data_IF_458978966277
#
_entry.id   IF_458978966277
#
_cell.length_a   1.000
_cell.length_b   1.000
_cell.length_c   1.000
_cell.angle_alpha   90.00
_cell.angle_beta   90.00
_cell.angle_gamma   90.00
#
_symmetry.space_group_name_H-M   'P 1'
#
loop_
_entity.id
_entity.type
_entity.pdbx_description
1 polymer ?
#
# COMPACT_ATOMS: atom_id res chain seq x y z
N UNK A 1 16.04 0.88 0.26
CA UNK A 1 14.93 0.82 -0.04
C UNK A 1 14.43 -0.45 -1.43
N UNK A 2 13.69 -0.94 -1.73
CA UNK A 2 12.86 -1.48 -2.11
C UNK A 2 12.65 -1.40 -3.78
N UNK A 3 12.99 -0.91 -4.77
CA UNK A 3 12.35 -0.88 -6.33
C UNK A 3 12.61 -2.43 -6.92
N UNK A 4 11.68 -2.31 -8.30
CA UNK A 4 11.76 -3.65 -9.18
C UNK A 4 13.34 -3.84 -9.30
N UNK A 5 13.89 -3.00 -9.38
CA UNK A 5 15.55 -2.80 -9.93
C UNK A 5 16.73 -2.97 -8.94
N UNK A 6 16.32 -3.47 -7.59
CA UNK A 6 17.03 -3.49 -6.40
C UNK A 6 16.38 -4.46 -5.61
N UNK A 7 15.54 -5.33 -5.96
CA UNK A 7 15.28 -6.55 -4.84
C UNK A 7 16.26 -7.47 -4.75
N UNK A 8 16.55 -7.64 -5.80
CA UNK A 8 17.61 -9.07 -5.73
C UNK A 8 18.88 -8.47 -5.06
N UNK A 9 19.20 -7.46 -4.86
CA UNK A 9 20.14 -6.93 -3.81
C UNK A 9 19.78 -6.99 -2.29
N UNK A 10 18.99 -7.57 -1.65
CA UNK A 10 18.78 -6.98 -0.12
C UNK A 10 19.25 -8.27 0.21
N UNK A 11 19.65 -9.27 -0.30
CA UNK A 11 20.61 -10.43 0.22
C UNK A 11 22.35 -9.56 1.05
N UNK A 12 22.77 -9.48 -0.21
CA UNK A 12 23.93 -8.61 -0.09
C UNK A 12 23.57 -7.82 0.59
N UNK A 13 22.70 -6.99 0.73
CA UNK A 13 23.08 -5.35 1.90
C UNK A 13 22.91 -6.35 3.28
N UNK A 14 22.21 -7.31 3.33
CA UNK A 14 22.00 -7.80 4.65
C UNK A 14 23.64 -8.24 4.99
N UNK A 15 23.92 -9.12 4.32
CA UNK A 15 25.39 -9.57 4.77
C UNK A 15 26.77 -8.26 4.56
N UNK A 16 26.56 -7.22 4.28
CA UNK A 16 27.30 -5.85 4.29
C UNK A 16 27.04 -5.27 5.42
N UNK A 17 25.70 -5.19 5.73
CA UNK A 17 25.49 -4.52 7.20
C UNK A 17 25.69 -5.22 8.32
N UNK A 18 26.06 -6.94 8.45
CA UNK A 18 26.06 -7.97 9.51
C UNK A 18 27.52 -7.65 9.79
N UNK A 19 28.41 -7.72 8.34
CA UNK A 19 29.65 -7.62 8.27
C UNK A 19 30.36 -6.28 8.98
N UNK A 20 29.33 -5.13 9.10
CA UNK A 20 29.91 -3.91 9.90
C UNK A 20 29.38 -3.99 11.32
N UNK A 21 29.05 -4.80 11.48
CA UNK A 21 28.47 -4.97 13.24
C UNK A 21 26.74 -3.69 13.03
N UNK A 22 26.31 -3.92 12.22
CA UNK A 22 24.83 -3.34 12.37
C UNK A 22 23.76 -4.42 12.93
N UNK A 23 22.93 -3.73 13.74
CA UNK A 23 22.22 -4.48 14.56
C UNK A 23 20.82 -4.52 14.03
N UNK A 24 20.27 -3.63 13.07
CA UNK A 24 19.24 -3.87 12.53
C UNK A 24 19.24 -2.91 11.02
N UNK A 25 18.20 -3.76 10.03
CA UNK A 25 18.03 -3.57 8.67
C UNK A 25 16.44 -2.96 8.47
N UNK A 26 15.46 -2.02 8.36
CA UNK A 26 14.68 -1.69 7.91
C UNK A 26 14.90 -1.51 6.68
N UNK A 27 13.51 -2.19 6.14
CA UNK A 27 13.56 -1.75 4.32
C UNK A 27 12.10 -1.37 4.02
N UNK A 28 11.74 -1.06 3.14
CA UNK A 28 10.61 0.02 2.61
C UNK A 28 10.51 -0.10 1.57
N UNK A 29 9.52 -0.02 0.78
CA UNK A 29 9.49 -0.09 -1.05
C UNK A 29 9.49 1.35 -0.85
N UNK A 30 10.20 1.66 -2.64
CA UNK A 30 9.89 2.97 -3.24
C UNK A 30 8.28 3.43 -3.18
N UNK A 31 8.47 4.90 -3.17
CA UNK A 31 7.37 5.93 -2.87
C UNK A 31 7.27 6.47 -4.64
N UNK A 32 6.73 6.52 -5.62
CA UNK A 32 7.15 7.21 -6.99
C UNK A 32 6.93 8.53 -6.86
N UNK A 33 7.69 9.65 -6.51
CA UNK A 33 7.31 11.11 -6.63
C UNK A 33 7.28 11.36 -7.88
N UNK A 34 7.52 10.68 -8.92
CA UNK A 34 7.41 11.27 -9.86
C UNK A 34 6.73 10.00 -11.56
N UNK A 35 6.00 10.14 -11.77
CA UNK A 35 5.81 9.60 -13.21
C UNK A 35 6.23 8.12 -13.27
N UNK A 36 7.77 8.42 -13.96
CA UNK A 36 8.50 7.90 -13.96
C UNK A 36 8.88 6.63 -13.27
N UNK A 37 8.73 7.00 -11.79
CA UNK A 37 9.34 6.14 -11.18
C UNK A 37 8.18 4.92 -10.20
N UNK A 38 6.79 4.92 -11.24
CA UNK A 38 5.69 3.95 -11.09
C UNK A 38 6.03 2.56 -11.30
N UNK A 39 6.67 2.64 -12.52
CA UNK A 39 6.95 1.32 -13.07
C UNK A 39 7.97 0.26 -12.35
N UNK A 40 8.77 1.23 -11.26
CA UNK A 40 9.90 0.89 -10.08
C UNK A 40 9.35 0.07 -8.62
N UNK A 41 7.95 0.03 -8.70
CA UNK A 41 7.41 -0.11 -7.28
C UNK A 41 7.17 -1.44 -7.51
N UNK A 42 7.82 -2.21 -6.64
CA UNK A 42 7.47 -3.36 -6.45
C UNK A 42 6.73 -4.39 -5.83
N UNK A 43 5.61 -3.51 -4.75
CA UNK A 43 4.58 -4.45 -4.14
C UNK A 43 3.18 -4.71 -5.13
N UNK A 44 2.30 -5.57 -4.69
CA UNK A 44 1.38 -5.58 -5.62
C UNK A 44 0.04 -5.11 -5.10
N UNK A 45 -0.59 -3.81 -6.02
CA UNK A 45 -1.68 -3.42 -5.40
C UNK A 45 -2.79 -3.79 -5.12
N UNK A 46 -2.97 -5.18 -5.10
CA UNK A 46 -3.92 -5.83 -4.27
C UNK A 46 -3.99 -5.85 -2.86
N UNK A 47 -4.91 -5.55 -2.22
CA UNK A 47 -5.44 -5.93 -0.54
C UNK A 47 -5.03 -7.42 0.03
N UNK A 48 -4.32 -7.93 0.69
CA UNK A 48 -3.45 -9.20 1.31
C UNK A 48 -4.48 -9.81 1.10
N UNK A 49 -5.82 -9.93 1.94
CA UNK A 49 -7.30 -10.68 1.61
C UNK A 49 -7.74 -11.10 0.53
N UNK A 50 -8.00 -10.08 -0.45
CA UNK A 50 -8.35 -10.63 -1.94
C UNK A 50 -7.40 -10.90 -2.69
N UNK A 51 -6.10 -10.44 -2.22
CA UNK A 51 -5.23 -11.06 -3.32
C UNK A 51 -5.35 -12.99 -3.09
N UNK A 52 -5.07 -12.94 -1.85
CA UNK A 52 -4.93 -14.57 -1.15
C UNK A 52 -6.34 -15.50 -2.02
N UNK A 53 -7.55 -14.71 -1.37
CA UNK A 53 -8.84 -15.33 -2.15
C UNK A 53 -8.45 -15.29 -3.88
N UNK A 54 -8.47 -14.85 -4.43
CA UNK A 54 -8.10 -13.91 -6.26
C UNK A 54 -7.24 -15.45 -6.30
N UNK A 55 -5.93 -15.64 -6.41
CA UNK A 55 -5.01 -16.32 -6.25
C UNK A 55 -5.60 -17.80 -6.34
N UNK A 56 -6.37 -17.95 -5.01
CA UNK A 56 -6.41 -19.36 -4.87
C UNK A 56 -7.82 -19.86 -5.97
N UNK A 57 -8.57 -18.77 -6.20
CA UNK A 57 -10.08 -19.40 -7.53
C UNK A 57 -8.89 -19.24 -8.66
N UNK A 58 -8.18 -18.37 -9.25
CA UNK A 58 -7.24 -18.31 -10.38
C UNK A 58 -6.44 -19.53 -10.52
N UNK A 59 -6.10 -20.49 -9.58
CA UNK A 59 -5.81 -21.39 -9.47
C UNK A 59 -6.53 -22.64 -9.92
N UNK A 60 -7.98 -22.85 -9.02
CA UNK A 60 -8.95 -23.33 -9.88
C UNK A 60 -9.60 -22.94 -10.98
N UNK A 61 -9.28 -22.20 -12.07
CA UNK A 61 -9.77 -21.72 -12.95
C UNK A 61 -8.88 -21.98 -13.84
N UNK A 62 -7.14 -22.15 -13.74
CA UNK A 62 -6.60 -22.35 -14.58
C UNK A 62 -6.43 -24.02 -15.12
N UNK A 63 -7.07 -25.06 -13.61
CA UNK A 63 -7.04 -26.29 -13.63
C UNK A 63 -8.07 -26.69 -14.09
N UNK A 64 -9.16 -25.96 -14.59
CA UNK A 64 -10.26 -25.72 -15.62
C UNK A 64 -9.85 -25.17 -17.09
N UNK A 65 -8.80 -25.13 -17.19
CA UNK A 65 -7.93 -24.78 -18.28
C UNK A 65 -8.69 -22.78 -18.55
N UNK A 66 -9.35 -21.88 -17.84
CA UNK A 66 -9.52 -20.48 -18.00
C UNK A 66 -8.62 -20.09 -17.59
N UNK A 67 -8.34 -18.63 -18.43
CA UNK A 67 -7.37 -18.12 -17.96
C UNK A 67 -8.35 -16.97 -18.09
N UNK A 68 -7.90 -16.04 -16.07
CA UNK A 68 -8.50 -15.22 -16.02
C UNK A 68 -7.88 -14.04 -16.34
N UNK A 69 -6.88 -13.38 -17.14
CA UNK A 69 -6.42 -12.90 -17.38
C UNK A 69 -6.61 -11.95 -19.13
N UNK A 70 -7.47 -12.93 -19.55
CA UNK A 70 -8.53 -12.51 -20.23
C UNK A 70 -9.33 -11.94 -19.84
N UNK A 71 -10.24 -12.08 -18.80
CA UNK A 71 -11.30 -11.73 -18.68
C UNK A 71 -12.00 -10.48 -19.16
N UNK A 72 -11.16 -9.17 -19.07
CA UNK A 72 -11.04 -7.81 -19.84
C UNK A 72 -11.41 -8.05 -21.19
N UNK A 73 -10.34 -8.63 -21.83
CA UNK A 73 -11.13 -8.99 -23.60
C UNK A 73 -11.67 -9.98 -23.83
N UNK A 74 -12.02 -10.55 -22.75
CA UNK A 74 -13.61 -11.41 -22.75
C UNK A 74 -14.89 -10.35 -22.28
N UNK A 75 -14.59 -10.02 -21.49
CA UNK A 75 -15.95 -8.85 -21.07
C UNK A 75 -16.30 -7.83 -22.09
N UNK A 76 -15.54 -6.81 -22.65
CA UNK A 76 -15.55 -6.23 -23.37
C UNK A 76 -15.64 -5.97 -24.81
N UNK A 77 -15.52 -7.76 -25.02
CA UNK A 77 -15.35 -8.14 -27.09
C UNK A 77 -14.37 -7.48 -27.60
N UNK A 78 -13.17 -7.04 -27.07
CA UNK A 78 -12.02 -6.45 -27.36
C UNK A 78 -11.59 -6.95 -28.69
N UNK A 79 -11.17 -8.35 -28.20
CA UNK A 79 -11.03 -9.80 -29.31
C UNK A 79 -11.12 -10.69 -29.01
N UNK A 80 -11.43 -11.87 -30.28
CA UNK A 80 -11.67 -13.60 -29.81
C UNK A 80 -11.46 -13.99 -28.55
N UNK A 81 -12.30 -14.75 -27.41
CA UNK A 81 -11.10 -15.21 -26.58
C UNK A 81 -11.71 -16.37 -26.68
N UNK A 82 -11.19 -17.64 -26.46
CA UNK A 82 -11.97 -18.78 -26.15
C UNK A 82 -12.50 -19.03 -24.31
N UNK A 83 -13.08 -20.12 -25.03
CA UNK A 83 -14.09 -20.44 -23.22
C UNK A 83 -14.72 -18.57 -23.02
N UNK A 84 -14.91 -17.63 -23.40
CA UNK A 84 -15.25 -16.60 -23.04
C UNK A 84 -16.33 -16.51 -22.13
N UNK A 85 -17.58 -16.98 -22.28
CA UNK A 85 -18.70 -16.87 -21.58
C UNK A 85 -18.34 -18.08 -19.70
N UNK A 86 -17.28 -19.30 -20.07
CA UNK A 86 -16.68 -19.73 -18.55
C UNK A 86 -15.90 -18.17 -18.38
N UNK A 87 -15.24 -17.90 -18.63
CA UNK A 87 -13.98 -17.06 -18.08
C UNK A 87 -15.15 -15.99 -17.43
N UNK A 88 -16.25 -15.04 -18.35
CA UNK A 88 -16.56 -14.09 -17.48
C UNK A 88 -17.92 -14.48 -16.78
N UNK A 89 -18.38 -15.76 -16.18
CA UNK A 89 -19.10 -16.30 -15.43
C UNK A 89 -18.29 -16.64 -14.25
N UNK A 90 -16.79 -17.51 -14.47
CA UNK A 90 -16.05 -17.61 -13.39
C UNK A 90 -15.58 -16.42 -12.61
N UNK A 91 -14.69 -15.55 -13.47
CA UNK A 91 -14.58 -14.21 -12.66
C UNK A 91 -15.85 -13.48 -11.88
N UNK A 92 -16.81 -13.21 -12.45
CA UNK A 92 -18.34 -12.40 -11.89
C UNK A 92 -18.67 -13.09 -10.44
N UNK A 93 -18.50 -14.70 -10.56
CA UNK A 93 -18.46 -15.45 -9.12
C UNK A 93 -17.15 -15.05 -8.50
N UNK A 94 -16.14 -14.85 -8.73
CA UNK A 94 -15.15 -14.62 -7.77
C UNK A 94 -15.42 -12.78 -7.15
N UNK A 95 -15.72 -11.93 -8.12
CA UNK A 95 -16.29 -10.58 -7.64
C UNK A 95 -17.28 -10.73 -6.61
N UNK A 96 -18.27 -11.63 -6.21
CA UNK A 96 -19.33 -11.52 -6.24
C UNK A 96 -18.68 -12.44 -4.63
N UNK A 97 -18.23 -13.28 -4.33
CA UNK A 97 -17.32 -14.05 -3.60
C UNK A 97 -16.81 -13.13 -2.84
N UNK A 98 -15.53 -12.01 -3.16
CA UNK A 98 -14.53 -11.21 -2.68
C UNK A 98 -15.58 -9.87 -2.02
N UNK A 99 -16.92 -9.71 -3.05
CA UNK A 99 -18.29 -8.73 -2.48
C UNK A 99 -18.59 -9.08 -1.09
N UNK A 100 -18.79 -10.22 -1.01
CA UNK A 100 -19.63 -11.23 -0.10
C UNK A 100 -18.49 -10.97 1.21
N UNK A 101 -17.63 -11.19 1.28
CA UNK A 101 -16.42 -10.54 2.40
C UNK A 101 -16.40 -9.49 2.99
N UNK A 102 -16.86 -8.16 2.18
CA UNK A 102 -16.80 -7.06 2.41
C UNK A 102 -15.42 -6.51 1.84
N UNK A 103 -14.52 -7.26 1.36
CA UNK A 103 -13.26 -6.86 0.58
C UNK A 103 -13.02 -5.95 -0.32
N UNK A 104 -11.69 -4.91 -0.35
CA UNK A 104 -12.17 -4.30 -1.38
C UNK A 104 -11.29 -5.18 -2.59
N UNK A 105 -11.57 -4.47 -4.04
CA UNK A 105 -10.83 -5.35 -5.06
C UNK A 105 -11.13 -3.86 -6.65
N UNK A 106 -10.54 -4.14 -7.15
CA UNK A 106 -9.69 -3.00 -8.31
C UNK A 106 -9.57 -4.16 -9.59
N UNK A 107 -10.49 -4.61 -9.86
CA UNK A 107 -10.85 -5.71 -11.25
C UNK A 107 -9.05 -5.34 -12.18
N UNK A 108 -9.24 -4.66 -12.66
CA UNK A 108 -7.95 -4.42 -13.95
C UNK A 108 -6.82 -4.64 -12.58
N UNK A 109 -6.33 -4.52 -11.30
CA UNK A 109 -5.06 -5.03 -10.81
C UNK A 109 -5.31 -6.43 -10.94
N UNK A 110 -6.45 -7.31 -10.45
CA UNK A 110 -6.50 -8.68 -9.98
C UNK A 110 -6.23 -9.57 -11.31
N UNK A 111 -6.78 -8.46 -12.40
CA UNK A 111 -6.45 -9.41 -14.00
C UNK A 111 -4.80 -8.81 -13.91
N UNK A 112 -4.79 -8.00 -14.07
CA UNK A 112 -3.04 -8.29 -14.85
C UNK A 112 -1.91 -8.11 -13.20
N UNK A 113 -3.18 -9.45 -12.42
CA UNK A 113 -1.54 -10.21 -11.59
C UNK A 113 -0.57 -10.90 -11.91
N UNK A 114 0.54 -11.17 -11.52
CA UNK A 114 1.55 -11.70 -11.72
C UNK A 114 2.36 -12.63 -10.55
N UNK A 115 1.51 -13.77 -10.82
CA UNK A 115 1.58 -14.68 -9.65
C UNK A 115 3.09 -15.26 -9.25
N UNK A 116 3.88 -15.70 -10.75
CA UNK A 116 5.06 -15.52 -10.42
C UNK A 116 6.35 -14.45 -10.18
N UNK A 117 5.90 -13.32 -10.40
CA UNK A 117 6.55 -11.96 -9.95
C UNK A 117 6.55 -12.17 -8.07
N UNK A 118 4.93 -12.47 -7.98
CA UNK A 118 4.49 -12.29 -6.44
C UNK A 118 5.07 -13.36 -5.71
N UNK A 119 5.35 -14.96 -5.94
CA UNK A 119 5.95 -16.39 -5.86
C UNK A 119 7.48 -15.86 -5.32
N UNK A 120 8.13 -14.99 -6.21
CA UNK A 120 9.66 -14.84 -6.61
C UNK A 120 9.93 -13.76 -5.35
N UNK A 121 9.27 -13.17 -5.13
CA UNK A 121 9.14 -11.35 -4.12
C UNK A 121 8.93 -12.49 -2.64
N UNK A 122 8.10 -13.15 -2.50
CA UNK A 122 7.70 -14.21 -1.22
C UNK A 122 8.62 -14.77 -0.93
N UNK A 123 9.43 -15.53 -1.90
CA UNK A 123 10.50 -16.48 -1.79
C UNK A 123 11.84 -16.05 -1.20
N UNK A 124 12.02 -14.43 -1.87
CA UNK A 124 13.11 -13.76 -1.36
C UNK A 124 12.92 -12.91 -0.04
N UNK A 125 12.09 -12.92 -0.08
CA UNK A 125 11.82 -12.36 1.79
C UNK A 125 11.71 -13.03 2.85
N UNK A 126 11.53 -14.24 2.71
CA UNK A 126 11.37 -15.32 3.02
C UNK A 126 13.10 -15.92 3.35
N UNK A 127 14.14 -15.95 2.56
CA UNK A 127 15.36 -16.26 2.19
C UNK A 127 15.82 -15.18 2.62
N UNK A 128 15.90 -14.01 2.53
CA UNK A 128 16.14 -12.75 3.54
C UNK A 128 16.04 -12.69 4.97
N UNK A 129 14.79 -12.90 5.13
CA UNK A 129 14.60 -13.16 6.85
C UNK A 129 15.44 -14.39 7.51
N UNK A 130 15.30 -15.85 6.88
CA UNK A 130 16.15 -16.41 7.61
C UNK A 130 18.10 -16.72 7.20
N UNK A 131 18.59 -15.52 6.09
CA UNK A 131 19.66 -15.20 6.28
C UNK A 131 19.81 -13.94 7.23
N UNK A 132 18.67 -13.05 7.77
CA UNK A 132 19.15 -11.82 8.64
C UNK A 132 19.30 -12.69 10.11
N UNK A 133 18.61 -13.69 10.44
CA UNK A 133 18.64 -14.33 11.60
C UNK A 133 20.01 -15.34 11.76
N UNK A 134 20.09 -15.94 10.53
CA UNK A 134 21.74 -16.21 10.94
C UNK A 134 22.77 -15.74 11.00
N UNK A 135 22.92 -14.21 10.34
CA UNK A 135 23.48 -13.53 10.82
C UNK A 135 23.49 -12.26 12.26
N UNK A 136 22.36 -12.74 12.81
CA UNK A 136 21.80 -12.03 14.01
C UNK A 136 21.74 -10.30 13.64
N UNK A 137 20.72 -10.14 12.42
CA UNK A 137 20.33 -8.83 12.19
C UNK A 137 19.02 -8.45 12.41
N UNK A 138 17.71 -8.16 13.10
CA UNK A 138 16.80 -7.34 13.02
C UNK A 138 16.21 -6.80 12.05
N UNK A 139 16.22 -7.89 10.59
CA UNK A 139 15.49 -7.15 9.67
C UNK A 139 14.25 -6.73 9.72
N UNK A 140 13.66 -5.87 9.19
CA UNK A 140 12.00 -5.55 9.18
C UNK A 140 11.60 -4.79 7.71
N UNK A 141 11.14 -6.30 7.51
CA UNK A 141 10.46 -5.92 5.90
C UNK A 141 8.90 -5.32 5.52
N UNK A 142 8.86 -4.59 4.79
CA UNK A 142 7.88 -4.42 4.30
C UNK A 142 6.51 -5.30 3.70
N UNK A 143 5.30 -4.96 3.92
CA UNK A 143 4.31 -5.98 3.19
C UNK A 143 4.59 -5.89 1.51
N UNK A 144 4.37 -7.41 1.33
CA UNK A 144 4.43 -7.79 -0.48
C UNK A 144 3.16 -6.87 -0.53
N UNK A 145 2.44 -6.47 0.06
CA UNK A 145 0.94 -6.12 -1.09
C UNK A 145 0.49 -5.47 0.41
N UNK A 146 -0.75 -4.44 0.03
CA UNK A 146 -1.34 -3.65 0.76
C UNK A 146 -2.11 -4.53 1.81
N UNK A 147 -2.30 -4.13 3.35
CA UNK A 147 -2.67 -5.03 4.78
C UNK A 147 -4.16 -4.50 4.59
N UNK A 148 -5.24 -5.61 4.79
CA UNK A 148 -6.52 -5.46 5.04
C UNK A 148 -6.95 -4.74 6.50
N UNK A 149 -6.45 -5.52 7.02
CA UNK A 149 -5.64 -4.82 8.91
C UNK A 149 -5.25 -3.53 8.51
N UNK A 150 -5.22 -2.31 8.56
CA UNK A 150 -4.35 -1.11 8.81
C UNK A 150 -4.05 -1.31 10.30
N UNK A 151 -2.67 -0.61 9.95
CA UNK A 151 -1.78 -0.36 11.70
C UNK A 151 -0.71 0.74 10.93
N UNK A 152 -1.60 2.46 11.60
CA UNK A 152 -0.81 3.48 11.33
C UNK A 152 0.33 3.59 12.42
N UNK A 153 1.63 3.40 12.50
CA UNK A 153 2.40 3.49 13.58
C UNK A 153 2.48 5.25 14.65
N UNK A 154 2.09 5.63 13.21
CA UNK A 154 2.42 7.62 13.72
C UNK A 154 1.43 7.34 14.76
N UNK A 155 -0.10 7.50 14.79
CA UNK A 155 -1.07 7.52 16.04
C UNK A 155 -1.26 6.22 16.81
N UNK A 156 -0.95 5.00 15.97
CA UNK A 156 -0.86 4.21 17.43
C UNK A 156 0.15 4.16 18.35
N UNK A 157 1.03 4.10 18.09
CA UNK A 157 2.13 4.31 18.99
C UNK A 157 2.28 6.01 19.63
N UNK A 158 1.79 7.02 19.03
CA UNK A 158 1.82 8.21 19.62
C UNK A 158 2.89 9.12 19.19
N UNK A 159 3.14 9.36 17.89
CA UNK A 159 4.23 10.09 17.36
C UNK A 159 3.69 11.42 16.93
N UNK A 160 4.75 12.06 16.15
CA UNK A 160 4.50 13.86 15.53
C UNK A 160 5.47 13.55 14.76
N UNK A 161 5.84 14.52 13.43
CA UNK A 161 6.66 14.68 13.02
C UNK A 161 7.05 16.19 13.49
N UNK A 162 8.18 16.33 13.39
CA UNK A 162 8.54 18.24 13.50
C UNK A 162 9.28 18.89 12.52
N UNK A 163 8.43 19.41 11.09
CA UNK A 163 9.98 19.59 10.31
C UNK A 163 10.93 20.77 10.88
N UNK A 164 12.05 21.14 9.71
CA UNK A 164 13.15 21.87 9.91
C UNK A 164 12.26 23.32 10.20
N UNK A 165 11.45 23.62 9.94
CA UNK A 165 11.03 24.81 10.34
C UNK A 165 10.07 25.05 11.86
N UNK A 166 9.82 23.91 12.39
CA UNK A 166 9.56 23.76 13.58
C UNK A 166 8.04 23.54 14.00
N UNK A 167 7.52 23.30 12.27
CA UNK A 167 5.92 22.99 11.86
C UNK A 167 6.19 21.53 12.21
N UNK A 168 4.43 21.22 13.08
CA UNK A 168 4.43 19.93 13.51
C UNK A 168 3.40 19.41 13.22
N UNK A 169 3.42 18.20 12.50
CA UNK A 169 2.77 17.35 11.42
C UNK A 169 2.05 16.11 11.75
N UNK A 170 1.33 15.37 11.58
CA UNK A 170 1.03 14.19 12.17
C UNK A 170 2.01 13.09 11.51
N UNK A 171 2.52 13.16 10.65
CA UNK A 171 3.35 11.65 10.14
C UNK A 171 4.03 12.12 9.23
N UNK A 172 5.05 11.58 8.85
CA UNK A 172 6.00 11.77 7.46
C UNK A 172 5.36 12.32 6.47
N UNK A 173 4.16 11.16 6.14
CA UNK A 173 3.27 11.64 4.63
C UNK A 173 3.00 12.51 4.88
N UNK A 174 2.17 13.30 5.79
CA UNK A 174 1.75 14.63 6.00
C UNK A 174 2.44 15.87 5.93
N UNK A 175 3.75 15.69 6.20
CA UNK A 175 4.81 16.65 6.33
C UNK A 175 4.59 17.60 5.18
N UNK A 176 4.29 17.44 3.91
CA UNK A 176 4.65 18.37 2.67
C UNK A 176 3.65 18.21 1.85
N UNK A 177 3.34 18.63 0.96
CA UNK A 177 2.50 18.80 -0.45
C UNK A 177 3.23 18.00 -1.52
N UNK A 178 2.88 17.05 -1.91
CA UNK A 178 3.93 16.44 -2.65
C UNK A 178 2.40 15.81 -3.78
N UNK A 179 2.78 14.90 -5.04
CA UNK A 179 2.60 14.26 -5.60
C UNK A 179 3.03 12.76 -5.85
N UNK A 180 2.12 11.87 -5.37
CA UNK A 180 2.68 10.27 -5.36
C UNK A 180 2.17 9.34 -6.81
N UNK A 181 2.39 8.43 -7.41
CA UNK A 181 2.54 8.02 -8.48
C UNK A 181 2.13 6.78 -8.18
N UNK A 182 2.01 5.79 -6.93
CA UNK A 182 1.73 4.66 -6.67
C UNK A 182 0.07 4.34 -7.03
N UNK A 183 0.70 2.94 -7.20
CA UNK A 183 -0.75 2.04 -7.82
C UNK A 183 -1.26 2.73 -9.22
N UNK A 184 -0.32 3.14 -9.93
CA UNK A 184 -0.21 3.51 -11.37
C UNK A 184 -1.61 4.58 -11.07
N UNK A 185 -1.65 5.50 -10.27
CA UNK A 185 -2.80 6.61 -10.33
C UNK A 185 -2.26 7.79 -9.55
N UNK A 186 -2.49 9.12 -10.04
CA UNK A 186 -2.15 10.38 -9.62
C UNK A 186 -2.68 10.87 -8.20
N UNK A 187 -1.70 11.03 -7.37
CA UNK A 187 -2.10 11.27 -5.79
C UNK A 187 -1.75 12.24 -5.53
N UNK A 188 -2.50 13.67 -5.45
CA UNK A 188 -1.68 14.67 -4.83
C UNK A 188 -2.21 14.21 -3.19
N UNK A 189 -1.02 14.69 -2.37
CA UNK A 189 -1.09 14.71 -0.62
C UNK A 189 -0.68 16.00 -0.32
N UNK A 190 -1.87 16.42 0.24
CA UNK A 190 -1.91 18.16 0.89
C UNK A 190 -0.90 17.95 2.33
N UNK A 191 -0.42 18.94 2.83
CA UNK A 191 0.14 18.83 3.76
C UNK A 191 -0.69 19.17 4.93
N UNK A 192 -0.50 18.40 6.34
CA UNK A 192 -1.52 18.61 7.44
C UNK A 192 -0.85 18.93 8.94
N UNK A 193 -0.74 20.23 8.98
CA UNK A 193 -0.16 20.61 10.10
C UNK A 193 -1.26 21.28 11.42
N UNK A 194 -0.59 20.68 12.84
CA UNK A 194 -1.30 21.25 14.07
C UNK A 194 -0.81 22.95 14.61
N UNK A 195 0.47 22.94 14.57
CA UNK A 195 0.67 24.53 14.93
C UNK A 195 2.44 24.48 14.71
N UNK A 196 3.35 25.50 15.27
CA UNK A 196 4.92 25.37 15.56
C UNK A 196 5.34 25.63 17.03
N UNK A 197 6.37 24.46 16.84
CA UNK A 197 7.02 24.44 18.45
C UNK A 197 7.74 25.94 18.90
N UNK A 198 8.03 26.82 17.60
CA UNK A 198 8.20 28.38 17.92
C UNK A 198 7.38 28.98 18.74
N UNK A 199 5.89 28.78 18.53
CA UNK A 199 4.99 29.91 19.11
C UNK A 199 4.29 29.25 20.34
N UNK A 200 4.14 27.40 20.41
CA UNK A 200 3.97 26.60 21.65
C UNK A 200 4.93 25.69 21.74
N UNK A 201 4.60 25.14 23.34
CA UNK A 201 5.15 24.06 23.54
C UNK A 201 4.51 22.79 22.94
N UNK A 202 4.98 21.88 22.59
CA UNK A 202 4.40 20.53 21.97
C UNK A 202 3.86 19.75 22.63
N UNK A 203 3.67 19.90 23.91
CA UNK A 203 2.63 19.22 24.59
C UNK A 203 1.38 19.87 24.51
N UNK A 204 1.83 21.01 24.24
CA UNK A 204 0.26 21.99 24.37
C UNK A 204 0.18 21.87 23.15
N UNK A 205 0.81 21.74 21.74
CA UNK A 205 -0.18 21.19 20.04
C UNK A 205 -0.49 19.70 20.70
N UNK A 206 0.33 18.96 21.32
CA UNK A 206 -0.25 17.65 21.38
C UNK A 206 -2.03 17.10 21.73
N UNK A 207 -1.17 18.00 22.99
CA UNK A 207 -2.62 17.76 23.73
C UNK A 207 -3.94 19.27 22.92
N UNK A 208 -3.78 19.95 21.92
CA UNK A 208 -4.73 21.10 21.00
C UNK A 208 -6.00 20.20 20.90
N UNK A 209 -7.10 20.67 21.20
CA UNK A 209 -8.17 20.17 20.54
C UNK A 209 -8.25 19.30 19.02
N UNK A 210 -7.99 19.89 18.15
CA UNK A 210 -7.94 19.74 16.41
C UNK A 210 -6.81 18.22 16.43
N UNK A 211 -5.67 18.49 17.19
CA UNK A 211 -4.63 17.43 16.82
C UNK A 211 -5.26 15.77 17.27
N UNK A 212 -6.11 16.31 18.93
CA UNK A 212 -6.30 14.96 19.24
C UNK A 212 -7.19 14.63 19.18
N UNK A 213 -8.90 15.30 18.58
CA UNK A 213 -9.67 14.83 17.54
C UNK A 213 -9.69 14.48 15.94
N UNK A 214 -8.14 14.69 15.40
CA UNK A 214 -7.84 14.15 14.22
C UNK A 214 -7.52 12.64 14.52
N UNK A 215 -6.65 12.39 15.90
CA UNK A 215 -5.71 11.00 16.22
C UNK A 215 -6.97 10.38 16.96
N UNK A 216 -7.54 10.65 17.12
CA UNK A 216 -8.79 9.96 17.38
C UNK A 216 -10.07 9.15 16.46
N UNK A 217 -10.17 9.81 15.58
CA UNK A 217 -11.15 9.93 14.16
C UNK A 217 -10.25 8.89 13.55
N UNK A 218 -8.79 9.30 13.10
CA UNK A 218 -7.94 8.67 12.14
C UNK A 218 -8.17 7.25 12.84
N UNK A 219 -7.24 7.00 14.11
CA UNK A 219 -7.37 5.90 14.66
C UNK A 219 -8.55 4.95 14.49
N UNK A 220 -9.57 5.07 14.12
CA UNK A 220 -11.12 4.55 13.99
C UNK A 220 -10.74 3.48 12.29
N UNK A 221 -9.86 4.58 11.19
CA UNK A 221 -9.67 3.77 10.18
C UNK A 221 -11.15 3.89 9.30
N UNK A 222 -11.82 4.98 9.23
CA UNK A 222 -13.05 5.46 8.71
C UNK A 222 -13.38 5.49 7.24
N UNK A 223 -12.35 5.14 6.72
CA UNK A 223 -12.27 5.56 5.51
C UNK A 223 -11.96 4.51 4.67
N UNK A 224 -11.61 4.36 3.12
CA UNK A 224 -11.89 2.95 2.31
C UNK A 224 -10.83 2.55 2.36
N UNK A 225 -10.64 1.63 1.41
CA UNK A 225 -9.39 1.22 0.60
C UNK A 225 -9.28 2.02 -0.85
N UNK A 226 -8.96 2.88 -0.72
CA UNK A 226 -9.00 4.30 -1.95
C UNK A 226 -7.55 3.53 -3.29
N UNK A 227 -6.86 3.08 -2.79
CA UNK A 227 -5.85 1.98 -3.55
C UNK A 227 -6.52 0.95 -4.32
N UNK A 228 -7.33 0.32 -4.29
CA UNK A 228 -7.97 -1.15 -4.90
C UNK A 228 -9.39 -1.37 -4.24
N UNK A 229 -10.04 -0.03 -4.51
CA UNK A 229 -11.13 -0.02 -4.36
C UNK A 229 -11.85 -0.46 -5.77
N UNK A 230 -13.44 -0.58 -5.57
CA UNK A 230 -14.11 -0.96 -7.06
C UNK A 230 -14.68 0.12 -7.97
N UNK A 231 -14.51 1.44 -7.21
CA UNK A 231 -15.23 2.40 -7.89
C UNK A 231 -13.92 3.34 -8.38
N UNK A 232 -12.84 3.32 -8.43
CA UNK A 232 -11.74 3.48 -8.80
C UNK A 232 -11.42 2.67 -10.58
N UNK A 233 -10.50 3.83 -11.13
CA UNK A 233 -10.77 6.02 -10.87
C UNK A 233 -11.73 6.64 -10.12
N UNK A 234 -11.23 7.23 -9.35
CA UNK A 234 -11.90 8.02 -8.12
C UNK A 234 -11.48 9.22 -8.44
N UNK A 235 -12.43 10.31 -8.92
CA UNK A 235 -11.79 11.84 -9.03
C UNK A 235 -11.34 12.45 -7.40
N UNK A 236 -12.47 11.79 -6.51
CA UNK A 236 -12.48 12.39 -5.33
C UNK A 236 -10.84 12.55 -4.64
N UNK A 237 -10.28 11.20 -4.76
CA UNK A 237 -8.93 11.25 -4.58
C UNK A 237 -7.54 11.66 -5.38
N UNK A 238 -8.19 11.74 -6.07
CA UNK A 238 -6.90 12.26 -7.60
C UNK A 238 -6.93 13.42 -7.62
N UNK A 239 -7.76 14.54 -6.95
CA UNK A 239 -7.68 16.10 -7.55
C UNK A 239 -6.48 16.77 -6.17
N UNK A 240 -5.90 17.97 -6.70
CA UNK A 240 -5.15 18.53 -5.18
C UNK A 240 -6.30 18.86 -3.98
N UNK A 241 -6.81 19.50 -4.35
CA UNK A 241 -8.42 19.74 -3.33
C UNK A 241 -9.15 18.61 -2.85
N UNK A 242 -8.33 17.98 -1.77
CA UNK A 242 -9.15 16.60 -1.18
C UNK A 242 -10.53 17.61 -0.51
N UNK A 243 -11.53 17.28 -0.53
CA UNK A 243 -12.30 18.21 0.20
C UNK A 243 -13.44 16.30 1.36
N UNK A 244 -13.28 15.35 1.23
CA UNK A 244 -13.88 14.36 1.20
C UNK A 244 -13.66 13.43 0.12
N UNK A 245 -13.70 12.04 1.38
CA UNK A 245 -13.79 10.94 0.48
C UNK A 245 -15.59 10.53 0.21
N UNK A 246 -15.60 9.24 -0.78
CA UNK A 246 -16.80 8.88 -1.10
C UNK A 246 -17.85 8.69 0.08
N UNK A 247 -17.51 8.46 1.47
CA UNK A 247 -18.00 8.52 2.94
C UNK A 247 -18.03 9.43 3.76
N UNK A 248 -17.77 10.59 3.02
CA UNK A 248 -17.81 11.51 3.50
C UNK A 248 -16.70 11.98 4.57
N UNK A 249 -15.63 11.03 4.69
CA UNK A 249 -14.35 11.93 5.35
C UNK A 249 -13.67 12.75 4.80
N UNK A 250 -12.88 13.56 6.09
CA UNK A 250 -11.99 14.40 5.23
C UNK A 250 -10.36 13.83 6.09
N UNK A 251 -10.58 12.94 5.84
CA UNK A 251 -9.10 12.55 5.76
C UNK A 251 -8.19 11.76 4.67
N UNK A 252 -7.68 12.13 4.27
CA UNK A 252 -6.64 12.15 3.15
C UNK A 252 -5.72 10.47 3.20
N UNK A 253 -6.14 9.69 4.46
CA UNK A 253 -5.43 8.17 4.64
C UNK A 253 -6.07 7.27 4.01
N UNK A 254 -6.38 7.09 3.22
CA UNK A 254 -7.27 5.78 2.37
C UNK A 254 -6.81 5.23 1.34
N UNK A 255 -5.53 5.55 0.71
CA UNK A 255 -4.17 5.35 0.40
C UNK A 255 -3.01 5.11 0.85
N UNK A 256 -2.92 5.25 2.03
CA UNK A 256 -1.97 5.85 2.73
C UNK A 256 -1.23 4.52 2.44
N UNK A 257 0.28 4.31 2.19
CA UNK A 257 0.93 3.27 2.18
C UNK A 257 1.45 2.64 3.09
N UNK A 258 1.64 3.82 4.55
CA UNK A 258 2.68 3.09 5.44
C UNK A 258 1.29 2.42 6.40
N UNK A 259 -0.13 2.81 6.18
CA UNK A 259 -0.85 1.74 6.81
C UNK A 259 -1.61 0.94 6.53
N UNK A 260 -1.07 0.98 5.28
CA UNK A 260 -1.06 -0.64 4.56
C UNK A 260 0.13 -1.89 4.45
N UNK A 261 1.19 -0.87 5.59
CA UNK A 261 2.37 -1.28 5.74
C UNK A 261 3.59 -2.05 4.57
N UNK A 262 3.00 -1.25 3.60
CA UNK A 262 4.18 -1.35 1.97
C UNK A 262 4.89 -0.12 2.54
N UNK A 263 4.84 0.91 2.97
CA UNK A 263 5.82 1.79 3.50
C UNK A 263 6.07 1.33 4.76
N UNK A 264 7.55 1.80 5.12
CA UNK A 264 7.87 1.65 6.57
C UNK A 264 9.17 2.80 6.39
N UNK A 265 9.14 3.94 8.04
CA UNK A 265 9.62 4.37 8.66
C UNK A 265 10.55 4.00 9.38
N UNK A 266 11.64 4.98 9.64
CA UNK A 266 11.99 4.71 11.24
C UNK A 266 11.35 4.86 12.39
N UNK A 267 11.16 4.38 13.12
CA UNK A 267 10.11 4.58 14.47
C UNK A 267 11.30 4.56 15.47
#
# INVERSE_FOLDING_TARGET
VLSRDTLDELPGVIEWVAGRGGEFLLVTHILPYREEAAAAVAYDPNVDETLALFRRRRKEAAEQGLDLSEYYTAKWHLAPVKRREEIIVFMENVVAEISKHGLPQHIPNLVAYDEDRFVRMEKLFRESEALAEARGIDLRLPALSPKMKRRCDFIEEGSAFISAWGTVHPCYFLWHSFTSFADGRVRPVDALSFGSVNERPLLDIWNGREFLEYRREIGTYPFPHCGNCSLAPCDYIERHEFEQDCLGNRLTCGSCPWSLGVLQCLR
#
